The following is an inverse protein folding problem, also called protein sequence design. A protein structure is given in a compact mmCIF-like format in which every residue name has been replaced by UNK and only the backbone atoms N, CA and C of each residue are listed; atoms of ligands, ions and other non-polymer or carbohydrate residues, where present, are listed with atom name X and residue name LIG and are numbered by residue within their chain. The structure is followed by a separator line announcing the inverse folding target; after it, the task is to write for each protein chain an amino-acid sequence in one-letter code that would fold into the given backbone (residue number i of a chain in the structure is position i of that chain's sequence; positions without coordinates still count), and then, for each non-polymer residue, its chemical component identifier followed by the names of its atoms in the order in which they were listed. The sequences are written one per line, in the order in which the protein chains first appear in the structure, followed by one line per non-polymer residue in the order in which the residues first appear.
data_IF_859944514555
#
_entry.id   IF_859944514555
#
_cell.length_a   1.000
_cell.length_b   1.000
_cell.length_c   1.000
_cell.angle_alpha   90.00
_cell.angle_beta   90.00
_cell.angle_gamma   90.00
#
_symmetry.space_group_name_H-M   'P 1'
#
loop_
_entity.id
_entity.type
_entity.pdbx_description
1 polymer ?
#
# COMPACT_ATOMS: atom_id res chain seq x y z
N UNK A 1 41.35 9.66 35.96
CA UNK A 1 42.09 10.27 34.58
C UNK A 1 41.37 8.45 33.48
N UNK A 2 40.99 7.58 34.32
CA UNK A 2 41.45 6.29 33.70
C UNK A 2 40.02 5.52 33.24
N UNK A 3 38.71 6.08 33.14
CA UNK A 3 37.53 5.67 33.01
C UNK A 3 36.98 5.59 31.51
N UNK A 4 37.75 6.43 30.62
CA UNK A 4 37.86 6.75 29.60
C UNK A 4 37.93 5.92 28.25
N UNK A 5 39.52 4.90 28.84
CA UNK A 5 40.16 4.19 28.22
C UNK A 5 39.71 2.84 28.04
N UNK A 6 38.78 2.33 28.92
CA UNK A 6 38.23 0.99 29.10
C UNK A 6 36.79 0.52 28.08
N UNK A 7 36.10 2.13 28.47
CA UNK A 7 35.15 1.81 27.43
C UNK A 7 35.51 2.10 25.69
N UNK A 8 36.49 2.89 25.36
CA UNK A 8 36.89 2.64 23.48
C UNK A 8 37.84 1.29 23.97
N UNK A 9 38.48 1.10 24.46
CA UNK A 9 38.85 -0.46 24.26
C UNK A 9 37.83 -1.62 24.12
N UNK A 10 36.43 -1.87 24.96
CA UNK A 10 35.11 -2.55 24.84
C UNK A 10 34.65 -2.35 23.71
N UNK A 11 34.40 -1.26 23.13
CA UNK A 11 33.96 -0.89 21.80
C UNK A 11 34.81 -1.69 21.28
N UNK A 12 36.12 -1.52 20.69
CA UNK A 12 36.57 -1.80 19.48
C UNK A 12 36.64 -3.30 19.51
N UNK A 13 36.59 -3.87 20.55
CA UNK A 13 36.59 -5.54 20.89
C UNK A 13 35.28 -6.21 20.54
N UNK A 14 34.42 -5.16 20.70
CA UNK A 14 32.67 -5.83 20.10
C UNK A 14 32.23 -5.28 18.78
N UNK A 15 33.10 -4.33 18.19
CA UNK A 15 33.31 -4.37 16.72
C UNK A 15 33.94 -5.43 15.92
N UNK A 16 34.77 -6.26 16.40
CA UNK A 16 35.14 -7.15 15.82
C UNK A 16 34.36 -8.44 16.08
N UNK A 17 33.69 -8.43 17.47
CA UNK A 17 32.74 -9.72 17.78
C UNK A 17 31.78 -9.52 16.65
N UNK A 18 31.09 -8.55 16.35
CA UNK A 18 29.86 -8.22 15.26
C UNK A 18 30.74 -8.41 13.94
N UNK A 19 31.54 -8.59 13.71
CA UNK A 19 31.66 -8.87 12.14
C UNK A 19 32.49 -9.61 12.03
N UNK A 20 32.51 -10.59 13.40
CA UNK A 20 33.12 -11.92 13.06
C UNK A 20 31.45 -12.82 13.55
N UNK A 21 30.41 -12.69 13.84
CA UNK A 21 29.00 -12.99 13.62
C UNK A 21 28.21 -13.14 12.54
N UNK A 22 28.74 -11.62 11.92
CA UNK A 22 27.46 -11.70 10.49
C UNK A 22 28.10 -12.37 9.35
N UNK A 23 27.04 -13.51 8.79
CA UNK A 23 27.59 -14.19 8.02
C UNK A 23 28.18 -13.35 7.36
N UNK A 24 29.75 -13.85 7.14
CA UNK A 24 30.43 -13.60 5.58
C UNK A 24 29.95 -13.47 4.48
N UNK A 25 29.94 -12.22 3.70
CA UNK A 25 29.04 -12.37 2.12
C UNK A 25 29.84 -13.67 1.18
N UNK A 26 29.16 -14.69 1.27
CA UNK A 26 29.55 -15.64 0.61
C UNK A 26 29.13 -15.93 -0.83
N UNK A 27 28.98 -14.47 -1.41
CA UNK A 27 29.17 -14.48 -2.64
C UNK A 27 30.45 -14.80 -3.20
N UNK A 28 30.83 -15.18 -4.17
CA UNK A 28 31.51 -16.28 -5.13
C UNK A 28 32.40 -14.89 -5.78
N UNK A 29 33.22 -14.10 -5.59
CA UNK A 29 33.18 -13.16 -6.47
C UNK A 29 35.31 -12.53 -6.18
N UNK A 30 35.70 -12.84 -7.72
CA UNK A 30 37.00 -12.50 -7.91
C UNK A 30 37.19 -10.79 -7.89
N UNK A 31 38.07 -10.43 -6.86
CA UNK A 31 38.25 -8.46 -6.70
C UNK A 31 38.33 -7.84 -8.17
N UNK A 32 39.62 -8.48 -8.72
CA UNK A 32 40.20 -7.87 -9.65
C UNK A 32 39.26 -7.90 -11.38
N UNK A 33 38.30 -8.24 -11.32
CA UNK A 33 37.73 -8.93 -12.77
C UNK A 33 36.73 -7.75 -12.87
N UNK A 34 36.18 -7.21 -11.70
CA UNK A 34 35.25 -5.69 -11.26
C UNK A 34 34.79 -4.37 -11.20
N UNK A 35 36.10 -3.87 -11.17
CA UNK A 35 35.82 -2.26 -11.42
C UNK A 35 34.99 -1.85 -12.49
N UNK A 36 35.03 -2.24 -13.55
CA UNK A 36 33.97 -1.66 -14.58
C UNK A 36 32.50 -2.01 -14.24
N UNK A 37 32.20 -2.97 -13.69
CA UNK A 37 31.27 -3.96 -13.54
C UNK A 37 30.14 -3.27 -12.13
N UNK A 38 31.27 -3.02 -11.27
CA UNK A 38 30.75 -2.30 -10.40
C UNK A 38 30.51 -1.09 -10.65
N UNK A 39 31.00 -0.42 -10.80
CA UNK A 39 31.06 1.16 -11.47
C UNK A 39 29.54 1.47 -12.08
N UNK A 40 29.49 0.06 -13.21
CA UNK A 40 28.48 0.24 -13.76
C UNK A 40 27.28 0.05 -13.40
N UNK A 41 26.92 -0.73 -12.41
CA UNK A 41 25.85 -1.39 -11.55
C UNK A 41 25.61 0.02 -10.59
N UNK A 42 26.58 0.59 -10.55
CA UNK A 42 26.15 1.98 -9.52
C UNK A 42 25.65 2.79 -10.49
N UNK A 43 25.88 2.86 -11.70
CA UNK A 43 25.84 4.29 -12.49
C UNK A 43 24.19 3.70 -12.73
N UNK A 44 23.91 2.37 -13.36
CA UNK A 44 22.54 1.76 -13.08
C UNK A 44 21.64 2.43 -11.75
N UNK A 45 21.90 2.11 -10.71
CA UNK A 45 21.40 2.18 -9.73
C UNK A 45 20.81 4.07 -9.38
N UNK A 46 21.93 4.14 -9.73
CA UNK A 46 22.07 6.06 -9.57
C UNK A 46 21.14 6.87 -10.52
N UNK A 47 20.84 6.60 -11.81
CA UNK A 47 19.96 6.42 -12.74
C UNK A 47 18.76 6.20 -12.45
N UNK A 48 18.27 5.04 -12.04
CA UNK A 48 17.17 5.00 -11.74
C UNK A 48 16.76 5.54 -10.55
N UNK A 49 17.24 5.55 -9.13
CA UNK A 49 17.11 6.20 -8.27
C UNK A 49 16.59 7.86 -8.65
N UNK A 50 17.39 8.58 -9.98
CA UNK A 50 17.07 9.65 -10.40
C UNK A 50 16.05 9.75 -11.29
N UNK A 51 16.05 8.58 -12.03
CA UNK A 51 14.31 8.48 -12.16
C UNK A 51 13.50 8.50 -11.87
N UNK A 52 13.16 7.76 -10.57
CA UNK A 52 11.92 7.44 -9.81
C UNK A 52 11.66 8.58 -9.52
N UNK A 53 12.73 9.55 -8.81
CA UNK A 53 12.77 10.89 -7.86
C UNK A 53 11.80 12.11 -9.34
N UNK A 54 12.55 12.31 -10.28
CA UNK A 54 12.05 12.81 -10.97
C UNK A 54 10.77 12.68 -11.80
N UNK A 55 10.53 11.09 -11.99
CA UNK A 55 9.35 11.02 -12.98
C UNK A 55 7.92 10.72 -11.82
N UNK A 56 8.60 10.91 -10.12
CA UNK A 56 7.30 10.93 -9.46
C UNK A 56 6.33 12.38 -9.45
N UNK A 57 4.92 11.87 -9.32
CA UNK A 57 4.13 13.00 -9.28
C UNK A 57 3.39 13.36 -7.77
N UNK A 58 3.86 14.85 -7.61
CA UNK A 58 3.73 15.35 -6.59
C UNK A 58 2.32 16.62 -6.68
N UNK A 59 2.09 17.51 -6.08
CA UNK A 59 0.75 18.44 -5.88
C UNK A 59 1.82 19.55 -6.49
N UNK A 60 3.61 19.48 -6.28
CA UNK A 60 4.01 20.70 -6.60
C UNK A 60 4.88 20.65 -8.06
N UNK A 61 5.00 18.99 -7.96
CA UNK A 61 5.67 18.60 -9.43
C UNK A 61 4.50 17.76 -10.07
N UNK A 62 3.73 18.31 -10.50
CA UNK A 62 2.40 17.19 -11.28
C UNK A 62 2.55 16.29 -12.97
N UNK A 63 4.09 17.18 -13.08
CA UNK A 63 4.26 16.48 -14.73
C UNK A 63 3.46 17.11 -15.60
N UNK A 64 3.41 15.71 -16.51
CA UNK A 64 2.30 15.98 -17.33
C UNK A 64 0.55 15.62 -16.91
N UNK A 65 0.48 15.08 -15.98
CA UNK A 65 -1.09 15.15 -15.77
C UNK A 65 -1.45 15.85 -14.68
N UNK A 66 -3.29 15.91 -15.00
CA UNK A 66 -3.98 17.28 -14.76
C UNK A 66 -5.04 16.63 -13.88
N UNK A 67 -4.69 16.84 -12.57
CA UNK A 67 -5.72 16.01 -12.07
C UNK A 67 -6.62 17.16 -11.19
N UNK A 68 -7.97 16.70 -11.39
CA UNK A 68 -8.85 17.66 -10.56
C UNK A 68 -8.35 18.33 -9.78
N UNK A 69 -8.05 17.82 -8.72
CA UNK A 69 -6.92 17.83 -7.39
C UNK A 69 -5.76 17.05 -7.06
N UNK A 70 -5.14 17.66 -6.35
CA UNK A 70 -3.91 16.94 -6.00
C UNK A 70 -3.31 17.75 -4.42
N UNK A 71 -3.60 17.08 -3.03
CA UNK A 71 -3.57 17.98 -1.92
C UNK A 71 -2.10 18.13 -1.97
N UNK A 72 -1.92 18.71 -1.12
CA UNK A 72 -0.40 19.07 -0.58
C UNK A 72 0.35 17.87 0.08
N UNK A 73 1.57 17.11 0.19
CA UNK A 73 2.01 16.15 0.23
C UNK A 73 1.83 15.27 -0.23
N UNK A 74 0.98 14.75 -1.42
CA UNK A 74 0.47 13.79 -2.08
C UNK A 74 1.37 13.07 -3.18
N UNK A 75 2.35 11.99 -2.97
CA UNK A 75 2.67 11.60 -4.07
C UNK A 75 2.41 10.71 -4.60
N UNK A 76 2.46 10.07 -5.69
CA UNK A 76 2.91 9.39 -6.54
C UNK A 76 4.02 8.89 -7.17
N UNK A 77 4.29 7.89 -7.03
CA UNK A 77 5.90 6.72 -7.14
C UNK A 77 5.23 6.79 -8.50
N UNK A 78 6.88 6.71 -8.89
CA UNK A 78 7.67 6.44 -10.68
C UNK A 78 8.10 4.75 -10.97
N UNK A 79 7.67 4.03 -11.61
CA UNK A 79 6.84 4.44 -12.97
C UNK A 79 5.41 4.21 -12.52
N UNK A 80 4.54 5.63 -12.55
CA UNK A 80 2.84 5.13 -12.56
C UNK A 80 2.27 3.87 -13.58
N UNK A 81 1.20 3.69 -13.69
CA UNK A 81 0.52 2.91 -13.93
C UNK A 81 -0.40 3.70 -14.81
N UNK A 82 -1.34 2.98 -15.59
CA UNK A 82 -2.05 3.72 -16.51
C UNK A 82 -2.88 4.77 -15.56
N UNK A 83 -2.75 5.84 -16.23
CA UNK A 83 -3.50 7.22 -15.85
C UNK A 83 -4.30 8.10 -16.91
N UNK A 84 -5.81 7.66 -16.97
CA UNK A 84 -6.24 8.87 -17.79
C UNK A 84 -7.72 9.57 -17.15
N UNK A 85 -8.86 10.59 -17.46
CA UNK A 85 -9.49 10.98 -16.81
C UNK A 85 -9.22 12.10 -15.63
N UNK A 86 -8.15 12.54 -15.64
CA UNK A 86 -7.33 13.29 -14.67
C UNK A 86 -8.34 14.38 -14.34
N UNK A 87 -8.94 15.29 -15.23
CA UNK A 87 -9.59 15.77 -14.75
C UNK A 87 -10.79 16.02 -13.54
N UNK A 88 -10.93 14.51 -13.64
CA UNK A 88 -12.34 13.94 -12.84
C UNK A 88 -11.91 12.98 -11.12
N UNK A 89 -10.38 12.84 -11.11
CA UNK A 89 -9.77 12.36 -10.15
C UNK A 89 -9.23 13.52 -9.55
N UNK A 90 -9.49 13.14 -8.26
CA UNK A 90 -9.23 14.11 -6.90
C UNK A 90 -8.48 13.22 -5.97
N UNK A 91 -7.24 14.08 -5.42
CA UNK A 91 -6.54 13.13 -4.67
C UNK A 91 -6.59 14.15 -3.32
N UNK A 92 -6.75 14.01 -1.80
CA UNK A 92 -6.23 14.33 -0.95
C UNK A 92 -5.02 14.76 -0.66
N UNK A 93 -4.78 15.09 0.78
CA UNK A 93 -3.49 15.31 1.01
C UNK A 93 -3.14 14.31 1.82
N UNK A 94 -1.68 14.24 1.76
CA UNK A 94 -0.62 13.48 2.10
C UNK A 94 -0.56 12.26 1.65
N UNK A 95 -1.56 11.54 0.68
CA UNK A 95 -1.89 10.50 -0.33
C UNK A 95 -0.29 10.02 -0.28
N UNK A 96 0.08 8.53 -0.40
CA UNK A 96 1.09 7.72 -0.66
C UNK A 96 0.30 6.80 -1.41
N UNK A 97 0.91 6.92 -2.97
CA UNK A 97 0.41 6.16 -4.52
C UNK A 97 1.38 5.64 -4.51
N UNK A 98 1.29 4.16 -4.48
CA UNK A 98 2.83 3.14 -5.32
C UNK A 98 3.31 2.97 -6.27
N UNK A 99 4.13 2.40 -6.51
CA UNK A 99 4.79 2.43 -8.07
C UNK A 99 3.38 1.54 -8.75
N UNK A 100 3.32 1.77 -10.13
CA UNK A 100 2.54 1.04 -11.14
C UNK A 100 0.98 0.68 -10.64
N UNK A 101 0.27 1.86 -9.75
CA UNK A 101 -0.64 1.71 -9.43
C UNK A 101 -1.70 2.89 -11.03
N UNK A 102 -2.69 1.97 -11.03
CA UNK A 102 -3.74 2.70 -12.43
C UNK A 102 -4.98 3.27 -11.39
N UNK A 103 -5.19 4.53 -11.95
CA UNK A 103 -6.20 5.30 -11.75
C UNK A 103 -6.88 5.76 -12.92
N UNK A 104 -8.01 5.35 -13.06
CA UNK A 104 -8.85 5.76 -14.46
C UNK A 104 -10.24 6.22 -13.87
N UNK A 105 -10.53 7.59 -14.66
CA UNK A 105 -12.13 7.70 -14.47
C UNK A 105 -12.33 8.00 -15.86
N UNK A 106 -13.83 7.38 -16.18
CA UNK A 106 -14.55 7.04 -17.44
C UNK A 106 -13.84 5.40 -18.06
N UNK A 107 -14.94 5.12 -18.60
CA UNK A 107 -14.58 3.95 -19.84
C UNK A 107 -13.53 4.08 -20.50
N UNK A 108 -13.04 4.95 -21.14
CA UNK A 108 -12.10 5.38 -21.99
C UNK A 108 -11.18 6.81 -21.68
N UNK A 109 -10.61 6.95 -22.62
CA UNK A 109 -9.54 8.62 -22.52
C UNK A 109 -10.45 9.54 -23.08
N UNK A 110 -10.24 10.88 -22.46
CA UNK A 110 -10.60 11.78 -23.76
C UNK A 110 -12.47 11.99 -23.88
N UNK A 111 -13.01 10.92 -22.88
CA UNK A 111 -14.58 11.56 -22.72
C UNK A 111 -14.67 12.84 -21.79
N UNK A 112 -15.66 13.09 -22.04
CA UNK A 112 -16.47 14.38 -20.82
C UNK A 112 -17.18 14.03 -19.93
N UNK A 113 -16.80 13.77 -18.59
CA UNK A 113 -17.47 12.92 -17.47
C UNK A 113 -18.62 14.38 -16.86
N UNK A 114 -18.60 15.32 -17.25
CA UNK A 114 -19.39 15.93 -16.47
C UNK A 114 -18.50 16.94 -15.77
N UNK A 115 -19.48 17.67 -14.55
CA UNK A 115 -18.61 18.90 -13.74
C UNK A 115 -17.97 18.16 -12.48
N UNK A 116 -18.72 16.93 -11.96
CA UNK A 116 -18.27 16.70 -10.68
C UNK A 116 -17.20 15.41 -11.08
N UNK A 117 -16.08 15.27 -10.03
CA UNK A 117 -15.28 13.92 -10.04
C UNK A 117 -15.92 12.60 -10.14
N UNK A 118 -15.31 11.51 -10.36
CA UNK A 118 -15.37 10.25 -10.53
C UNK A 118 -14.46 9.22 -9.68
N UNK A 119 -13.66 10.06 -9.52
CA UNK A 119 -12.45 9.26 -8.59
C UNK A 119 -11.80 10.37 -7.60
N UNK A 120 -12.37 10.03 -6.36
CA UNK A 120 -12.26 10.50 -5.34
C UNK A 120 -11.03 9.85 -3.98
N UNK A 121 -10.50 10.60 -3.66
CA UNK A 121 -9.19 9.85 -2.52
C UNK A 121 -9.35 10.91 -1.78
N UNK A 122 -9.84 10.71 -0.51
CA UNK A 122 -9.59 11.18 0.91
C UNK A 122 -8.03 11.74 1.54
N UNK A 123 -7.92 12.29 2.62
CA UNK A 123 -6.35 12.41 3.04
C UNK A 123 -6.33 11.17 3.83
N UNK A 124 -4.39 11.14 3.47
CA UNK A 124 -3.87 9.88 3.96
C UNK A 124 -4.34 8.71 3.31
N UNK A 125 -4.91 8.47 2.33
CA UNK A 125 -4.96 7.05 1.86
C UNK A 125 -3.51 6.88 0.89
N UNK A 126 -3.58 5.29 1.02
CA UNK A 126 -2.81 4.40 0.51
C UNK A 126 -3.02 3.99 -0.20
N UNK A 127 -1.65 3.51 -1.59
CA UNK A 127 -2.60 2.84 -2.60
C UNK A 127 -1.19 1.76 -3.06
N UNK A 128 -0.91 0.68 -2.48
CA UNK A 128 0.12 -0.54 -2.45
C UNK A 128 0.17 -0.55 -3.95
N UNK A 129 1.49 -0.80 -4.41
CA UNK A 129 2.02 -0.96 -5.65
C UNK A 129 1.31 -1.67 -6.19
N UNK A 130 0.57 -1.50 -7.60
CA UNK A 130 0.19 -2.41 -8.63
C UNK A 130 -1.08 -2.64 -8.51
N UNK A 131 -1.93 -1.65 -7.48
CA UNK A 131 -3.15 -1.27 -7.28
C UNK A 131 -4.09 -0.79 -8.58
N UNK A 132 -5.19 -1.59 -8.51
CA UNK A 132 -6.12 -0.53 -9.30
C UNK A 132 -7.36 0.27 -9.18
N UNK A 133 -7.61 1.38 -9.68
CA UNK A 133 -8.69 2.15 -9.32
C UNK A 133 -9.50 2.54 -10.71
N UNK A 134 -10.28 1.51 -10.76
CA UNK A 134 -11.15 1.58 -12.36
C UNK A 134 -12.53 2.08 -11.63
N UNK A 135 -12.64 3.32 -12.07
CA UNK A 135 -14.21 4.68 -12.59
C UNK A 135 -14.78 4.76 -13.68
N UNK A 136 -15.29 3.57 -14.15
CA UNK A 136 -16.72 3.98 -15.01
C UNK A 136 -17.41 4.99 -14.55
N UNK A 137 -18.06 4.93 -13.46
CA UNK A 137 -18.34 5.85 -12.46
C UNK A 137 -18.24 6.13 -11.32
N UNK A 138 -18.86 6.64 -10.37
CA UNK A 138 -18.46 6.97 -8.89
C UNK A 138 -17.54 6.17 -7.99
N UNK A 139 -16.30 6.19 -7.61
CA UNK A 139 -15.61 5.26 -6.66
C UNK A 139 -14.92 6.14 -5.85
N UNK A 140 -15.63 6.45 -4.20
CA UNK A 140 -14.72 7.38 -3.15
C UNK A 140 -14.67 6.39 -2.59
N UNK A 141 -13.06 7.10 -1.67
CA UNK A 141 -12.07 6.23 -0.84
C UNK A 141 -12.00 7.41 0.37
N UNK A 142 -12.31 7.03 1.77
CA UNK A 142 -12.55 7.73 2.68
C UNK A 142 -10.99 7.61 3.11
N UNK A 143 -10.82 8.63 3.84
CA UNK A 143 -9.29 9.32 4.62
C UNK A 143 -9.04 8.18 5.28
N UNK A 144 -7.56 8.09 5.21
CA UNK A 144 -6.94 7.18 6.46
C UNK A 144 -7.20 5.48 6.26
N UNK A 145 -7.58 5.40 4.78
CA UNK A 145 -7.56 4.22 4.25
C UNK A 145 -6.15 3.45 3.46
N UNK A 146 -6.05 2.63 3.99
CA UNK A 146 -4.53 1.85 3.66
C UNK A 146 -5.37 0.31 2.51
N UNK A 147 -4.38 0.41 1.54
CA UNK A 147 -4.21 -0.60 0.43
C UNK A 147 -3.28 -1.27 0.36
N UNK A 148 -3.31 -2.72 0.73
CA UNK A 148 -1.95 -3.49 0.33
C UNK A 148 -1.87 -3.60 -1.29
N UNK A 149 -0.36 -4.06 -1.61
CA UNK A 149 -0.16 -4.10 -2.56
C UNK A 149 -1.20 -4.44 -3.84
N UNK A 150 -1.15 -4.67 -5.15
CA UNK A 150 -2.15 -5.59 -5.88
C UNK A 150 -4.16 -5.48 -5.61
N UNK A 151 -4.25 -4.14 -4.93
CA UNK A 151 -5.65 -4.27 -4.67
C UNK A 151 -5.99 -3.88 -6.39
N UNK A 152 -7.67 -4.64 -6.41
CA UNK A 152 -8.24 -4.11 -7.56
C UNK A 152 -9.39 -3.50 -7.11
N UNK A 153 -9.77 -2.28 -7.26
CA UNK A 153 -11.42 -1.20 -7.04
C UNK A 153 -11.77 -1.08 -8.58
N UNK A 154 -13.09 -1.72 -8.65
CA UNK A 154 -13.45 -1.22 -9.85
C UNK A 154 -14.96 -0.47 -9.32
N UNK A 155 -15.82 0.20 -10.62
CA UNK A 155 -17.40 0.48 -10.63
C UNK A 155 -17.51 0.01 -11.77
N UNK A 156 -17.15 -1.15 -12.28
CA UNK A 156 -17.94 -1.38 -13.70
C UNK A 156 -17.36 -2.85 -13.70
N UNK A 157 -18.53 -3.70 -14.57
CA UNK A 157 -18.40 -5.23 -14.79
C UNK A 157 -18.96 -5.45 -16.04
N UNK A 158 -18.98 -6.05 -16.70
CA UNK A 158 -19.70 -6.54 -18.10
C UNK A 158 -20.54 -7.29 -17.62
N UNK A 159 -21.64 -7.28 -18.61
CA UNK A 159 -22.98 -7.55 -18.61
C UNK A 159 -22.98 -8.87 -19.27
N UNK A 160 -23.56 -10.42 -18.95
CA UNK A 160 -24.07 -11.57 -19.48
C UNK A 160 -25.12 -11.28 -19.57
N UNK A 161 -26.23 -10.42 -19.94
CA UNK A 161 -27.61 -11.34 -19.68
C UNK A 161 -28.23 -11.41 -21.04
N UNK A 162 -27.34 -11.36 -22.15
CA UNK A 162 -28.00 -11.90 -23.31
C UNK A 162 -27.07 -13.08 -23.48
N UNK A 163 -27.43 -14.36 -23.24
CA UNK A 163 -26.68 -15.61 -23.44
C UNK A 163 -26.26 -15.68 -25.14
N UNK A 164 -26.88 -15.32 -26.24
CA UNK A 164 -26.37 -15.20 -27.46
C UNK A 164 -26.03 -14.02 -28.20
N UNK A 165 -25.48 -13.05 -27.70
CA UNK A 165 -24.47 -11.69 -28.02
C UNK A 165 -23.45 -11.89 -27.39
N UNK A 166 -21.65 -12.21 -27.81
CA UNK A 166 -20.74 -11.40 -27.01
C UNK A 166 -20.44 -10.74 -25.73
N UNK A 167 -20.00 -11.43 -24.36
CA UNK A 167 -20.27 -10.35 -23.58
C UNK A 167 -19.46 -8.96 -23.70
N UNK A 168 -18.18 -9.17 -24.29
CA UNK A 168 -17.79 -7.54 -25.02
C UNK A 168 -18.35 -6.97 -25.54
N UNK A 169 -19.58 -7.49 -26.65
CA UNK A 169 -20.75 -6.31 -27.47
C UNK A 169 -21.53 -6.08 -26.21
N UNK A 170 -22.07 -6.53 -25.27
CA UNK A 170 -23.13 -6.37 -24.30
C UNK A 170 -22.25 -5.05 -23.46
N UNK A 171 -23.85 -3.84 -23.36
CA UNK A 171 -23.09 -2.97 -22.39
C UNK A 171 -22.79 -2.93 -20.69
N UNK A 172 -21.90 -2.44 -19.93
CA UNK A 172 -21.64 -2.96 -18.82
C UNK A 172 -22.66 -2.52 -17.77
N UNK A 173 -22.29 -3.23 -16.69
CA UNK A 173 -23.30 -2.92 -15.52
C UNK A 173 -22.46 -2.18 -14.51
N UNK A 174 -22.78 -1.02 -14.26
CA UNK A 174 -21.87 0.19 -13.54
C UNK A 174 -22.35 0.43 -12.30
N UNK A 175 -21.96 0.27 -11.23
CA UNK A 175 -22.61 0.62 -10.10
C UNK A 175 -21.42 1.35 -9.18
N UNK A 176 -21.70 2.71 -8.24
CA UNK A 176 -20.42 3.00 -7.45
C UNK A 176 -20.46 2.41 -6.55
N UNK A 177 -18.95 2.91 -5.98
CA UNK A 177 -18.12 2.03 -4.88
C UNK A 177 -18.10 3.30 -4.27
N UNK A 178 -18.35 2.88 -2.82
CA UNK A 178 -18.04 3.73 -1.90
C UNK A 178 -17.07 3.12 -0.40
N UNK A 179 -16.05 3.40 -0.15
CA UNK A 179 -14.99 2.81 1.05
C UNK A 179 -15.21 4.02 1.95
N UNK A 180 -15.42 3.83 3.24
CA UNK A 180 -15.65 4.36 4.30
C UNK A 180 -13.98 4.72 4.75
N UNK A 181 -14.09 5.94 5.77
CA UNK A 181 -12.40 6.13 6.31
C UNK A 181 -11.88 5.00 7.21
N UNK A 182 -10.46 4.84 7.53
CA UNK A 182 -10.26 4.41 8.33
C UNK A 182 -9.79 2.74 8.20
N UNK A 183 -9.94 2.46 6.61
CA UNK A 183 -9.97 0.80 6.28
C UNK A 183 -8.77 0.47 6.29
N UNK A 184 -8.54 -0.84 6.46
CA UNK A 184 -7.34 -1.66 5.79
C UNK A 184 -8.28 -2.82 4.38
N UNK A 185 -7.49 -2.93 3.37
CA UNK A 185 -7.92 -3.49 2.24
C UNK A 185 -6.43 -4.23 2.02
N UNK A 186 -6.43 -5.62 2.20
CA UNK A 186 -5.12 -6.48 2.32
C UNK A 186 -4.89 -6.47 1.31
N UNK A 187 -3.61 -7.09 0.54
CA UNK A 187 -2.74 -7.59 -0.50
C UNK A 187 -3.92 -8.35 -1.50
N UNK A 188 -4.03 -7.76 -2.93
CA UNK A 188 -4.53 -8.91 -3.79
C UNK A 188 -6.30 -9.31 -3.49
N UNK A 189 -6.64 -8.19 -2.93
CA UNK A 189 -8.29 -7.87 -2.58
C UNK A 189 -8.98 -7.52 -4.05
N UNK A 190 -10.54 -7.75 -4.20
CA UNK A 190 -11.03 -7.30 -5.29
C UNK A 190 -12.32 -6.67 -4.59
N UNK A 191 -12.78 -5.37 -4.54
CA UNK A 191 -13.81 -4.47 -4.58
C UNK A 191 -14.40 -4.54 -5.79
N UNK A 192 -15.82 -5.10 -5.64
CA UNK A 192 -16.46 -5.50 -6.94
C UNK A 192 -17.89 -3.54 -6.88
N UNK A 193 -18.52 -3.92 -8.37
CA UNK A 193 -18.90 -2.38 -8.33
C UNK A 193 -20.31 -2.90 -7.15
N UNK A 194 -21.22 -1.84 -6.69
CA UNK A 194 -22.16 -1.25 -5.75
C UNK A 194 -22.00 -1.47 -4.21
N UNK A 195 -20.48 -2.32 -4.08
CA UNK A 195 -19.57 -2.69 -2.80
C UNK A 195 -19.63 -1.13 -2.03
N UNK A 196 -20.08 -1.10 -0.62
CA UNK A 196 -20.28 -0.29 0.54
C UNK A 196 -19.93 -0.22 1.53
N UNK A 197 -18.57 -0.20 2.51
CA UNK A 197 -17.48 -0.71 2.92
C UNK A 197 -18.25 0.47 4.02
N UNK A 198 -18.33 0.53 5.39
CA UNK A 198 -18.27 1.78 6.30
C UNK A 198 -17.10 1.50 6.70
N UNK A 199 -16.67 2.35 8.12
CA UNK A 199 -15.42 3.08 8.70
C UNK A 199 -15.07 1.74 9.65
N UNK A 200 -13.83 2.40 8.84
CA UNK A 200 -12.64 0.91 10.05
C UNK A 200 -12.78 -0.36 9.46
N UNK A 201 -13.61 -1.12 8.16
CA UNK A 201 -13.20 -1.92 7.74
C UNK A 201 -12.22 -2.65 7.66
N UNK A 202 -11.66 -3.91 7.71
CA UNK A 202 -11.26 -4.78 7.48
C UNK A 202 -10.85 -5.84 6.52
N UNK A 203 -10.50 -5.92 5.40
CA UNK A 203 -10.69 -6.76 4.20
C UNK A 203 -9.51 -7.31 4.08
N UNK A 204 -9.65 -9.08 4.46
CA UNK A 204 -8.60 -9.78 4.28
C UNK A 204 -7.73 -9.81 3.19
N UNK A 205 -6.60 -9.97 3.02
CA UNK A 205 -5.96 -10.36 1.51
C UNK A 205 -6.79 -11.20 0.67
N UNK A 206 -6.46 -11.16 -0.49
CA UNK A 206 -7.61 -11.88 -1.42
C UNK A 206 -9.06 -12.10 -1.63
N UNK A 207 -9.73 -10.84 -0.73
CA UNK A 207 -11.55 -11.41 -0.58
C UNK A 207 -11.92 -10.43 -1.33
N UNK A 208 -12.88 -11.00 -2.33
CA UNK A 208 -13.80 -10.78 -3.31
C UNK A 208 -15.19 -9.98 -3.16
N UNK A 209 -15.53 -8.56 -2.30
CA UNK A 209 -16.54 -7.41 -1.91
C UNK A 209 -17.21 -7.15 -2.97
N UNK A 210 -18.13 -7.41 -2.00
CA UNK A 210 -19.30 -7.02 -2.81
C UNK A 210 -20.71 -6.27 -1.76
N UNK A 211 -21.59 -5.53 -2.26
CA UNK A 211 -22.90 -4.84 -1.19
C UNK A 211 -22.51 -4.45 -0.15
N UNK A 212 -22.62 -4.30 0.96
CA UNK A 212 -22.93 -3.55 1.85
C UNK A 212 -21.63 -4.53 3.19
N UNK A 213 -20.86 -3.90 3.70
CA UNK A 213 -20.21 -3.94 4.76
C UNK A 213 -20.14 -3.22 5.76
N UNK A 214 -20.93 -3.52 7.12
CA UNK A 214 -21.16 -2.23 7.92
C UNK A 214 -20.14 -2.12 8.60
N UNK A 215 -19.89 -1.17 9.37
CA UNK A 215 -18.73 -0.16 9.91
C UNK A 215 -18.38 -1.44 11.21
N UNK A 216 -16.85 -0.91 11.08
CA UNK A 216 -15.84 -2.01 12.19
C UNK A 216 -16.14 -3.70 11.76
N UNK A 217 -16.01 -3.81 10.79
CA UNK A 217 -16.53 -5.04 10.23
C UNK A 217 -14.79 -5.73 9.78
N UNK A 218 -15.04 -7.08 9.79
CA UNK A 218 -13.57 -7.49 9.21
C UNK A 218 -14.50 -9.03 8.22
N UNK A 219 -14.37 -8.40 6.60
CA UNK A 219 -14.21 -9.22 6.08
C UNK A 219 -13.37 -10.50 5.19
N UNK A 220 -13.57 -11.49 4.84
CA UNK A 220 -12.66 -12.69 4.19
C UNK A 220 -13.39 -13.61 3.03
N UNK A 221 -12.67 -14.00 2.30
CA UNK A 221 -13.18 -15.00 1.04
C UNK A 221 -13.99 -14.80 -0.21
N UNK A 222 -14.14 -15.34 -0.81
CA UNK A 222 -14.30 -15.02 -2.57
C UNK A 222 -15.72 -15.80 -2.74
N UNK A 223 -17.23 -15.37 -2.96
CA UNK A 223 -17.49 -13.95 -2.28
C UNK A 223 -16.84 -13.80 -0.81
N UNK A 224 -16.89 -12.51 -0.27
CA UNK A 224 -16.36 -11.66 1.01
C UNK A 224 -17.65 -12.12 1.92
N UNK A 225 -17.05 -12.52 3.37
CA UNK A 225 -18.40 -12.59 4.11
C UNK A 225 -17.73 -11.96 5.50
N UNK A 226 -18.59 -11.34 6.28
CA UNK A 226 -18.06 -10.73 8.05
C UNK A 226 -17.87 -12.19 8.58
N UNK A 227 -16.30 -12.03 8.93
CA UNK A 227 -15.65 -13.01 9.59
C UNK A 227 -15.49 -13.16 11.32
N UNK A 228 -15.88 -11.10 11.57
CA UNK A 228 -15.44 -10.69 12.35
C UNK A 228 -16.27 -9.26 12.43
N UNK A 229 -16.79 -9.22 13.86
CA UNK A 229 -17.49 -7.62 14.12
C UNK A 229 -17.28 -6.98 15.26
N UNK A 230 -17.17 -5.66 15.43
CA UNK A 230 -17.12 -4.79 16.85
C UNK A 230 -18.68 -4.99 17.34
N UNK A 231 -19.01 -4.79 18.33
CA UNK A 231 -20.39 -4.27 19.15
C UNK A 231 -19.44 -3.49 20.34
N UNK A 232 -20.26 -2.50 20.71
CA UNK A 232 -20.13 -1.75 21.67
C UNK A 232 -19.39 -2.49 23.18
N UNK A 233 -20.69 -2.94 23.69
CA UNK A 233 -20.82 -3.78 24.93
C UNK A 233 -19.94 -4.91 24.92
N UNK A 234 -19.46 -5.75 24.29
CA UNK A 234 -19.14 -6.86 23.91
C UNK A 234 -17.27 -7.12 23.39
N UNK A 235 -17.20 -6.18 22.77
CA UNK A 235 -16.33 -5.37 22.01
C UNK A 235 -15.73 -6.26 20.43
N UNK A 236 -14.57 -7.01 20.00
CA UNK A 236 -14.64 -7.99 18.83
C UNK A 236 -15.53 -8.89 19.08
N UNK A 237 -15.96 -9.67 18.01
CA UNK A 237 -17.36 -10.76 17.94
C UNK A 237 -16.42 -11.67 16.78
N UNK A 238 -15.50 -12.71 16.62
CA UNK A 238 -14.98 -13.58 17.70
C UNK A 238 -14.21 -12.53 18.36
N UNK A 239 -14.34 -12.48 20.03
CA UNK A 239 -12.99 -12.02 20.31
C UNK A 239 -11.37 -12.00 19.55
N UNK A 240 -10.42 -11.19 20.13
CA UNK A 240 -9.34 -11.15 19.97
C UNK A 240 -8.26 -12.13 20.49
N UNK A 241 -7.44 -13.09 19.47
CA UNK A 241 -6.97 -14.19 20.00
C UNK A 241 -6.05 -13.59 20.54
N UNK A 242 -5.22 -12.88 20.14
CA UNK A 242 -3.86 -12.60 20.57
C UNK A 242 -4.02 -11.13 21.58
N UNK A 243 -3.36 -10.62 22.01
CA UNK A 243 -3.23 -9.08 22.80
C UNK A 243 -2.79 -8.32 21.86
N UNK A 244 -3.12 -6.80 22.14
CA UNK A 244 -2.19 -5.70 21.10
C UNK A 244 -1.44 -5.82 21.74
N UNK A 245 -0.36 -5.28 20.13
CA UNK A 245 0.91 -5.07 19.91
C UNK A 245 1.22 -3.76 21.01
N UNK A 246 1.95 -4.00 21.59
CA UNK A 246 2.43 -2.59 22.67
C UNK A 246 3.81 -1.72 21.88
N UNK A 247 3.33 -0.78 21.45
CA UNK A 247 4.82 -0.13 21.01
C UNK A 247 5.87 0.19 21.68
N UNK A 248 6.65 0.05 21.37
CA UNK A 248 8.49 -0.14 21.84
C UNK A 248 8.49 1.03 23.21
N UNK A 249 8.44 0.74 24.13
CA UNK A 249 8.17 1.61 25.44
C UNK A 249 8.86 2.56 25.42
N UNK A 250 8.65 3.94 25.87
CA UNK A 250 8.94 5.38 25.50
C UNK A 250 10.60 5.46 26.39
N UNK A 251 11.66 5.63 25.51
CA UNK A 251 12.88 5.69 25.85
C UNK A 251 14.08 4.69 25.93
N UNK A 252 13.34 3.41 25.04
CA UNK A 252 14.10 2.26 24.62
C UNK A 252 15.37 3.03 23.80
N UNK A 253 16.50 2.73 23.87
CA UNK A 253 16.85 3.20 22.94
C UNK A 253 17.66 1.56 21.81
N UNK A 254 17.99 2.12 20.59
CA UNK A 254 18.45 0.97 19.61
C UNK A 254 19.07 0.15 19.96
N UNK A 255 19.89 0.18 21.05
CA UNK A 255 20.91 -0.85 21.73
C UNK A 255 20.04 -1.71 22.44
N UNK A 256 19.42 -1.29 23.32
CA UNK A 256 18.34 -1.80 24.35
C UNK A 256 17.88 -2.72 23.47
N UNK A 257 17.10 -2.49 22.14
CA UNK A 257 16.04 -3.18 20.95
C UNK A 257 17.02 -4.13 20.81
N UNK A 258 17.97 -4.12 20.37
CA UNK A 258 18.89 -5.36 19.84
C UNK A 258 19.29 -5.77 21.01
N UNK A 259 19.41 -5.83 22.03
CA UNK A 259 19.82 -6.45 23.34
C UNK A 259 18.62 -7.67 23.69
N UNK A 260 17.18 -7.32 23.32
CA UNK A 260 15.95 -7.79 23.03
C UNK A 260 16.10 -8.86 22.20
N UNK A 261 16.79 -8.72 21.13
CA UNK A 261 16.55 -10.06 19.81
C UNK A 261 17.28 -10.70 20.01
N UNK A 262 18.48 -10.38 20.68
CA UNK A 262 19.40 -11.40 21.49
C UNK A 262 19.26 -12.52 22.47
N UNK A 263 18.06 -12.25 23.36
CA UNK A 263 17.15 -12.87 24.03
C UNK A 263 16.46 -14.15 24.03
N UNK A 264 15.53 -13.89 22.98
CA UNK A 264 14.71 -15.02 22.09
C UNK A 264 15.75 -16.20 21.24
N UNK A 265 17.04 -16.38 20.83
CA UNK A 265 17.81 -17.24 20.35
C UNK A 265 18.49 -17.84 21.42
N UNK A 266 18.38 -17.30 22.75
CA UNK A 266 18.71 -18.09 23.77
C UNK A 266 17.77 -19.21 24.57
N UNK A 267 16.44 -18.91 23.93
CA UNK A 267 15.11 -19.46 24.69
C UNK A 267 15.02 -20.96 23.48
N UNK A 268 15.39 -20.96 22.30
CA UNK A 268 15.02 -21.62 21.46
C UNK A 268 16.26 -22.95 21.39
N UNK A 269 17.20 -22.94 22.51
CA UNK A 269 18.08 -24.06 22.47
C UNK A 269 17.94 -24.83 23.70
N UNK A 270 17.52 -26.31 23.20
CA UNK A 270 16.91 -27.22 24.69
C UNK A 270 18.50 -27.55 25.12
#
# INVERSE_FOLDING_TARGET
MGRTSQVTAGIAHRAADYRERVPKNRNTFSFLARLPRRAASRAVHLGWAWAQRAGAVTAEHPGRLRFGAIGAGTRLAFPQGTVFGEPWIELGAHCIIGEQVTLTAGMMPDLDLGPDPILTLGDGVVLGRGSHVIADTTVSIGSDTYCGPFVYITSTNHSYDDPHEPVGKQWPRMEPVAIGPGCWIGTGAVILPGARLGRNVVVAAGAVVRGEVPDHAVVAGAPARVVRSWDPEKGWQPPLRTPAPVPIPKGVTPEQLLALAELDEVRETP
#
